data_IF_238203437110
#
_entry.id   IF_238203437110
#
_cell.length_a   1.000
_cell.length_b   1.000
_cell.length_c   1.000
_cell.angle_alpha   90.00
_cell.angle_beta   90.00
_cell.angle_gamma   90.00
#
_symmetry.space_group_name_H-M   'P 1'
#
loop_
_entity.id
_entity.type
_entity.pdbx_description
1 polymer ?
#
# COMPACT_ATOMS: atom_id res chain seq x y z
N UNK A 1 4.56 -4.29 -33.33
CA UNK A 1 5.45 -3.62 -33.45
C UNK A 1 6.33 -3.04 -32.55
N UNK A 2 7.14 -3.44 -32.77
CA UNK A 2 8.57 -3.23 -32.06
C UNK A 2 9.18 -1.51 -31.97
N UNK A 3 8.90 -1.01 -30.72
CA UNK A 3 9.18 0.04 -30.60
C UNK A 3 10.99 0.17 -31.10
N UNK A 4 11.77 1.25 -31.42
CA UNK A 4 13.18 1.49 -31.90
C UNK A 4 13.70 1.29 -30.53
N UNK A 5 14.44 0.80 -29.69
CA UNK A 5 15.34 1.07 -28.91
C UNK A 5 16.11 2.62 -29.25
N UNK A 6 16.53 3.35 -29.96
CA UNK A 6 17.60 4.17 -30.14
C UNK A 6 16.29 5.83 -29.73
N UNK A 7 15.10 5.73 -29.61
CA UNK A 7 14.32 6.96 -28.80
C UNK A 7 14.57 6.87 -27.36
N UNK A 8 15.48 6.46 -26.70
CA UNK A 8 15.26 6.29 -25.35
C UNK A 8 16.91 6.98 -24.83
N UNK A 9 18.05 6.52 -25.89
CA UNK A 9 18.89 7.20 -25.42
C UNK A 9 18.96 8.77 -26.03
N UNK A 10 18.31 8.84 -26.78
CA UNK A 10 18.14 10.83 -27.08
C UNK A 10 17.37 11.43 -25.71
N UNK A 11 16.48 10.71 -24.91
CA UNK A 11 15.89 11.12 -23.93
C UNK A 11 17.04 11.19 -22.49
N UNK A 12 17.70 9.95 -22.21
CA UNK A 12 18.67 10.10 -21.66
C UNK A 12 19.79 11.35 -21.48
N UNK A 13 20.39 11.32 -23.10
CA UNK A 13 21.17 12.61 -23.45
C UNK A 13 20.88 13.76 -22.93
N UNK A 14 19.23 13.63 -23.44
CA UNK A 14 18.78 15.61 -23.15
C UNK A 14 18.69 15.83 -21.77
N UNK A 15 18.24 14.45 -20.85
CA UNK A 15 18.31 14.92 -19.80
C UNK A 15 19.37 14.91 -19.01
N UNK A 16 20.05 14.37 -19.30
CA UNK A 16 22.31 14.79 -19.23
C UNK A 16 21.97 15.99 -18.86
N UNK A 17 21.79 16.58 -19.99
CA UNK A 17 22.14 17.97 -20.31
C UNK A 17 21.33 19.05 -19.71
N UNK A 18 20.18 18.99 -19.54
CA UNK A 18 19.24 19.32 -18.66
C UNK A 18 19.76 19.43 -17.30
N UNK A 19 20.15 18.16 -16.68
CA UNK A 19 20.65 18.36 -15.17
C UNK A 19 21.96 19.07 -15.18
N UNK A 20 22.55 19.14 -16.00
CA UNK A 20 24.00 19.54 -16.41
C UNK A 20 23.70 21.44 -16.27
N UNK A 21 22.78 22.01 -16.87
CA UNK A 21 22.54 23.44 -17.30
C UNK A 21 21.89 23.75 -15.77
N UNK A 22 20.86 22.70 -15.19
CA UNK A 22 20.37 23.42 -13.74
C UNK A 22 21.40 23.25 -12.55
N UNK A 23 22.10 22.31 -12.78
CA UNK A 23 24.02 22.76 -12.03
C UNK A 23 24.26 23.70 -12.19
N UNK A 24 24.28 24.68 -13.43
CA UNK A 24 25.01 25.72 -13.82
C UNK A 24 23.73 27.43 -13.28
N UNK A 25 23.28 26.74 -12.87
CA UNK A 25 22.02 27.78 -12.95
C UNK A 25 21.12 28.47 -13.77
N UNK A 26 21.59 28.24 -14.80
CA UNK A 26 20.54 28.72 -16.18
C UNK A 26 19.06 28.16 -16.15
N UNK A 27 18.53 29.33 -15.70
CA UNK A 27 17.17 29.18 -16.21
C UNK A 27 16.51 28.59 -17.42
N UNK A 28 15.54 27.66 -17.79
CA UNK A 28 15.63 27.15 -19.17
C UNK A 28 14.68 28.12 -19.96
N UNK A 29 14.20 27.56 -20.72
CA UNK A 29 13.21 28.67 -21.70
C UNK A 29 11.69 28.61 -21.12
N UNK A 30 11.17 29.63 -21.61
CA UNK A 30 9.75 29.43 -20.79
C UNK A 30 8.28 28.59 -21.56
N UNK A 31 8.61 28.54 -22.61
CA UNK A 31 8.45 27.50 -23.45
C UNK A 31 8.81 26.11 -24.03
N UNK A 32 9.49 25.21 -22.98
CA UNK A 32 9.74 24.31 -23.21
C UNK A 32 9.05 23.30 -22.38
N UNK A 33 8.91 22.02 -23.49
CA UNK A 33 7.92 21.14 -23.22
C UNK A 33 8.63 19.97 -22.10
N UNK A 34 9.61 20.44 -21.16
CA UNK A 34 10.24 19.63 -20.51
C UNK A 34 9.75 20.45 -19.20
N UNK A 35 9.54 21.53 -19.02
CA UNK A 35 8.54 22.08 -18.07
C UNK A 35 6.83 21.67 -18.02
N UNK A 36 6.32 21.36 -19.03
CA UNK A 36 5.18 20.77 -18.32
C UNK A 36 5.04 19.03 -18.36
N UNK A 37 6.34 18.72 -18.77
CA UNK A 37 6.63 17.22 -18.27
C UNK A 37 7.12 17.53 -16.83
N UNK A 38 7.87 18.24 -16.30
CA UNK A 38 7.76 18.74 -14.80
C UNK A 38 6.91 18.66 -14.16
N UNK A 39 6.09 19.11 -14.29
CA UNK A 39 5.04 19.41 -13.89
C UNK A 39 4.08 18.43 -14.16
N UNK A 40 3.81 17.50 -15.15
CA UNK A 40 3.33 16.77 -15.22
C UNK A 40 3.56 15.48 -14.36
N UNK A 41 4.85 15.56 -13.90
CA UNK A 41 5.52 14.30 -12.44
C UNK A 41 5.25 15.13 -11.68
N UNK A 42 4.33 16.39 -11.45
CA UNK A 42 4.23 16.81 -10.26
C UNK A 42 2.84 17.20 -9.82
N UNK A 43 2.27 16.93 -11.07
CA UNK A 43 0.50 16.60 -10.49
C UNK A 43 0.61 15.17 -9.75
N UNK A 44 -0.08 15.28 -8.86
CA UNK A 44 -0.75 13.58 -7.91
C UNK A 44 -1.05 13.42 -9.10
N UNK A 45 -0.40 12.03 -9.20
CA UNK A 45 -0.85 11.36 -9.86
C UNK A 45 -2.00 10.57 -9.50
N UNK A 46 -3.07 10.04 -9.84
CA UNK A 46 -3.96 9.36 -9.34
C UNK A 46 -3.61 8.02 -9.03
N UNK A 47 -3.75 8.02 -7.40
CA UNK A 47 -2.95 6.52 -7.00
C UNK A 47 -2.95 5.56 -7.78
N UNK A 48 -1.31 5.36 -7.70
CA UNK A 48 -0.80 3.80 -8.31
C UNK A 48 -1.98 2.95 -7.43
N UNK A 49 -2.02 1.96 -8.28
CA UNK A 49 -2.76 0.56 -7.86
C UNK A 49 -1.63 0.17 -6.51
N UNK A 50 -0.19 -0.05 -6.64
CA UNK A 50 0.41 -0.03 -5.37
C UNK A 50 0.44 0.52 -4.28
N UNK A 51 -0.24 2.09 -4.37
CA UNK A 51 -0.38 2.86 -3.11
C UNK A 51 -1.64 2.52 -2.45
N UNK A 52 -2.69 2.22 -3.39
CA UNK A 52 -3.95 1.87 -3.14
C UNK A 52 -3.64 0.49 -2.04
N UNK A 53 -3.00 -0.85 -2.17
CA UNK A 53 -2.41 -2.00 -1.74
C UNK A 53 -1.79 -1.52 0.06
N UNK A 54 -0.93 -0.14 0.00
CA UNK A 54 -0.32 0.31 1.55
C UNK A 54 -1.64 1.16 2.12
N UNK A 55 -2.28 1.75 1.80
CA UNK A 55 -3.41 2.37 2.31
C UNK A 55 -4.21 1.08 2.68
N UNK A 56 -4.73 -0.10 2.34
CA UNK A 56 -5.23 -1.45 2.15
C UNK A 56 -4.83 -1.91 3.52
N UNK A 57 -3.20 -1.63 3.34
CA UNK A 57 -2.43 -2.57 4.41
C UNK A 57 -2.47 -1.65 5.71
N UNK A 58 -2.47 -0.46 5.76
CA UNK A 58 -2.53 0.65 6.59
C UNK A 58 -4.16 0.56 7.19
N UNK A 59 -5.00 0.62 6.40
CA UNK A 59 -6.34 0.61 7.29
C UNK A 59 -6.60 -0.94 7.85
N UNK A 60 -6.28 -1.72 7.16
CA UNK A 60 -6.34 -3.43 7.85
C UNK A 60 -5.49 -3.20 8.72
N UNK A 61 -4.54 -3.20 9.29
CA UNK A 61 -3.28 -3.29 10.15
C UNK A 61 -3.98 -2.29 11.35
N UNK A 62 -4.31 -0.71 11.20
CA UNK A 62 -5.00 -0.26 12.32
C UNK A 62 -6.21 -1.01 12.72
N UNK A 63 -7.17 -1.21 12.15
CA UNK A 63 -8.02 -1.77 12.27
C UNK A 63 -8.63 -3.06 13.48
N UNK A 64 -7.45 -3.96 13.22
CA UNK A 64 -6.91 -5.12 13.86
C UNK A 64 -6.11 -4.99 15.13
N UNK A 65 -6.12 -3.82 15.33
CA UNK A 65 -4.95 -3.61 16.48
C UNK A 65 -5.66 -3.96 17.97
N UNK A 66 -5.05 -3.81 19.10
CA UNK A 66 -5.72 -4.01 20.34
C UNK A 66 -7.11 -2.89 20.40
N UNK A 67 -7.38 -2.28 20.34
CA UNK A 67 -7.52 -1.20 21.03
C UNK A 67 -9.17 -0.86 19.79
N UNK A 68 -8.99 -1.32 18.62
CA UNK A 68 -9.61 -1.70 17.78
C UNK A 68 -10.56 -3.29 17.83
N UNK A 69 -10.49 -4.10 16.73
CA UNK A 69 -11.31 -5.60 17.00
C UNK A 69 -10.26 -6.84 17.66
N UNK A 70 -8.84 -5.90 18.02
CA UNK A 70 -8.01 -7.26 18.76
C UNK A 70 -7.47 -8.27 17.70
N UNK A 71 -7.59 -8.17 16.31
CA UNK A 71 -7.27 -9.40 15.47
C UNK A 71 -5.37 -10.03 16.19
N UNK A 72 -5.20 -9.17 16.16
CA UNK A 72 -3.45 -8.95 16.67
C UNK A 72 -2.84 -8.11 17.67
N UNK A 73 -2.24 -8.04 18.87
CA UNK A 73 -1.75 -7.72 20.14
C UNK A 73 -1.19 -6.91 20.03
N UNK A 74 -1.14 -5.75 19.43
CA UNK A 74 -0.16 -4.52 18.83
C UNK A 74 -1.36 -3.24 18.64
N UNK A 75 -0.18 -1.83 18.92
CA UNK A 75 -0.85 -0.03 18.93
C UNK A 75 -0.22 0.64 18.30
N UNK A 76 0.86 -0.08 17.22
CA UNK A 76 1.42 0.85 16.91
C UNK A 76 0.97 2.11 15.56
N UNK A 77 0.25 2.05 15.05
CA UNK A 77 -0.64 3.07 13.87
C UNK A 77 -1.29 4.09 15.09
N UNK A 78 -1.88 3.76 16.53
CA UNK A 78 -2.68 4.70 16.96
C UNK A 78 -1.51 5.66 17.64
N UNK A 79 -2.19 6.85 17.66
CA UNK A 79 -1.13 7.71 18.42
C UNK A 79 -0.04 7.74 19.10
N UNK A 80 -0.79 6.57 20.46
CA UNK A 80 0.82 6.66 21.49
C UNK A 80 1.39 5.89 20.84
N UNK A 81 1.32 4.40 19.95
CA UNK A 81 2.37 4.10 19.31
C UNK A 81 3.73 4.86 18.11
N UNK A 82 2.85 6.01 17.85
CA UNK A 82 3.27 6.51 16.65
C UNK A 82 4.60 7.52 17.49
N UNK A 83 3.91 8.29 18.39
CA UNK A 83 4.37 9.19 19.51
C UNK A 83 5.98 8.11 19.91
N UNK A 84 5.66 7.24 20.30
CA UNK A 84 6.90 6.15 20.66
C UNK A 84 7.67 5.69 19.40
N UNK A 85 6.95 5.66 18.86
CA UNK A 85 8.01 5.19 17.09
C UNK A 85 8.74 6.23 17.38
N UNK A 86 8.42 7.50 16.88
CA UNK A 86 9.08 8.46 16.28
C UNK A 86 9.70 8.77 17.38
N UNK A 87 9.90 8.35 18.82
CA UNK A 87 11.77 8.42 19.58
C UNK A 87 12.70 7.74 19.50
N UNK A 88 11.80 6.06 19.21
CA UNK A 88 12.89 5.07 17.89
C UNK A 88 13.31 5.40 16.75
N UNK A 89 12.44 5.52 16.37
CA UNK A 89 12.74 6.20 14.43
C UNK A 89 12.36 7.38 14.15
N UNK A 90 12.71 8.56 14.62
CA UNK A 90 12.27 9.59 14.31
C UNK A 90 12.36 10.37 12.93
N UNK A 91 12.71 9.56 11.93
CA UNK A 91 12.93 9.76 10.37
C UNK A 91 11.58 8.89 9.63
N UNK A 92 11.75 7.48 10.12
CA UNK A 92 10.78 6.75 10.02
C UNK A 92 9.61 6.05 10.62
N UNK A 93 9.51 6.56 11.83
CA UNK A 93 8.10 5.89 12.60
C UNK A 93 6.80 5.55 11.88
N UNK A 94 6.11 6.39 10.69
CA UNK A 94 5.40 5.76 10.42
C UNK A 94 5.54 4.37 9.60
N UNK A 95 6.70 4.59 8.67
CA UNK A 95 6.83 3.49 8.11
C UNK A 95 7.49 2.16 9.24
N UNK A 96 7.83 2.54 10.31
CA UNK A 96 8.18 1.51 10.88
C UNK A 96 6.94 1.37 11.90
N UNK A 97 5.59 1.85 12.61
CA UNK A 97 4.21 1.58 12.34
C UNK A 97 3.75 0.49 11.28
N UNK A 98 3.83 0.81 9.89
CA UNK A 98 3.47 0.01 8.91
C UNK A 98 4.05 -1.29 8.72
N UNK A 99 5.51 -1.49 9.21
CA UNK A 99 6.00 -2.49 9.14
C UNK A 99 6.08 -3.67 10.54
N UNK A 100 5.61 -2.84 11.50
CA UNK A 100 5.61 -3.45 12.93
C UNK A 100 4.17 -3.97 12.99
N UNK A 101 3.12 -3.26 12.30
CA UNK A 101 1.78 -3.63 12.52
C UNK A 101 1.36 -4.94 10.97
N UNK A 102 2.33 -5.01 9.69
CA UNK A 102 2.23 -5.48 9.08
C UNK A 102 2.68 -7.07 9.56
N UNK A 103 3.75 -6.85 10.30
CA UNK A 103 4.25 -8.06 10.75
C UNK A 103 3.90 -8.72 11.91
N UNK A 104 2.81 -8.34 12.64
CA UNK A 104 2.10 -8.38 13.67
C UNK A 104 0.98 -9.07 13.20
N UNK A 105 0.70 -8.37 11.65
CA UNK A 105 -0.88 -8.86 11.11
C UNK A 105 -0.73 -10.41 10.41
N UNK A 106 0.68 -10.24 9.98
CA UNK A 106 1.50 -11.39 9.24
C UNK A 106 1.28 -12.85 10.03
N UNK A 107 1.78 -12.93 11.24
CA UNK A 107 1.52 -13.81 12.29
C UNK A 107 0.36 -14.58 12.57
N UNK A 108 -0.19 -13.67 12.85
CA UNK A 108 -2.13 -14.51 12.68
C UNK A 108 -2.56 -14.87 11.38
N UNK A 109 -1.97 -13.85 10.29
CA UNK A 109 -2.75 -14.74 9.55
C UNK A 109 -2.11 -16.30 8.70
N UNK A 110 -0.41 -16.24 9.22
CA UNK A 110 0.09 -17.34 8.96
C UNK A 110 -0.54 -18.23 9.75
N UNK A 111 -0.55 -18.11 10.87
CA UNK A 111 -1.68 -19.04 11.65
C UNK A 111 -2.60 -19.76 11.17
N UNK A 112 -3.43 -19.03 10.82
CA UNK A 112 -4.84 -18.86 10.21
C UNK A 112 -4.87 -19.74 8.90
N UNK A 113 -3.93 -19.46 7.73
CA UNK A 113 -3.86 -20.02 6.46
C UNK A 113 -2.77 -21.05 6.13
N UNK A 114 -1.86 -21.28 7.05
CA UNK A 114 -0.82 -22.38 7.12
C UNK A 114 -0.06 -21.68 5.96
N UNK A 115 1.02 -22.78 5.43
CA UNK A 115 2.27 -22.69 4.31
C UNK A 115 1.31 -22.68 2.87
N UNK A 116 1.63 -21.68 1.82
CA UNK A 116 1.21 -22.08 0.47
C UNK A 116 0.37 -20.72 0.05
N UNK A 117 -0.45 -19.81 0.93
CA UNK A 117 -1.06 -18.73 1.12
C UNK A 117 -0.51 -18.10 1.08
N UNK A 118 -0.89 -16.59 0.15
CA UNK A 118 -0.48 -15.14 0.03
C UNK A 118 -1.48 -14.45 0.80
N UNK A 119 -1.12 -13.39 1.16
CA UNK A 119 -2.42 -12.66 1.66
C UNK A 119 -1.89 -10.98 1.70
N UNK A 120 -2.59 -10.36 2.22
CA UNK A 120 -2.41 -8.51 2.20
C UNK A 120 -1.68 -8.63 2.71
N UNK A 121 -0.52 -9.61 3.50
CA UNK A 121 0.46 -9.02 4.91
C UNK A 121 1.50 -10.16 4.65
N UNK A 122 1.75 -10.52 3.54
CA UNK A 122 2.56 -11.68 3.48
C UNK A 122 2.57 -12.04 1.21
N UNK A 123 2.86 -11.20 0.51
CA UNK A 123 2.58 -11.10 -0.57
C UNK A 123 3.96 -12.11 -1.28
N UNK A 124 3.88 -12.31 -2.58
CA UNK A 124 5.53 -12.84 -3.02
C UNK A 124 6.65 -11.68 -3.40
N UNK A 125 7.90 -12.14 -3.00
CA UNK A 125 8.35 -11.51 -2.98
C UNK A 125 8.74 -10.15 -3.76
N UNK A 126 8.65 -10.52 -5.37
CA UNK A 126 9.08 -8.95 -6.16
C UNK A 126 7.53 -8.06 -5.86
N UNK A 127 6.62 -8.55 -5.28
CA UNK A 127 6.01 -7.51 -4.91
C UNK A 127 5.82 -6.96 -3.30
N UNK A 128 6.33 -7.57 -2.59
CA UNK A 128 6.56 -7.10 -1.36
C UNK A 128 7.58 -6.12 -1.52
N UNK A 129 9.00 -6.47 -1.95
CA UNK A 129 10.06 -5.55 -2.58
C UNK A 129 9.19 -4.21 -3.68
N UNK A 130 8.25 -4.04 -4.23
CA UNK A 130 7.81 -3.11 -5.04
C UNK A 130 6.63 -2.29 -3.65
N UNK A 131 6.00 -2.96 -3.06
CA UNK A 131 5.25 -2.01 -2.37
C UNK A 131 6.33 -1.51 -1.15
N UNK A 132 7.32 -1.79 -0.55
CA UNK A 132 8.43 -0.97 0.12
C UNK A 132 8.70 -0.02 -0.32
N UNK A 133 9.17 -0.25 -1.41
CA UNK A 133 9.86 0.94 -2.59
C UNK A 133 9.05 2.16 -2.09
N UNK A 134 7.74 1.69 -2.74
CA UNK A 134 6.68 2.49 -2.47
C UNK A 134 6.09 3.24 -1.57
N UNK A 135 5.93 2.49 -0.59
CA UNK A 135 5.49 2.90 0.67
C UNK A 135 6.76 3.83 1.62
N UNK A 136 7.86 3.68 1.39
CA UNK A 136 9.48 4.86 1.31
C UNK A 136 8.86 5.85 1.05
N UNK A 137 8.70 5.68 -0.12
CA UNK A 137 8.31 7.36 -0.62
C UNK A 137 6.75 8.07 -0.48
N UNK A 138 5.90 7.19 -0.36
CA UNK A 138 4.76 7.72 0.03
C UNK A 138 4.12 7.95 1.43
N UNK A 139 4.41 7.13 2.39
CA UNK A 139 4.39 6.80 3.98
C UNK A 139 4.14 8.14 5.00
N UNK A 140 4.81 9.08 4.47
CA UNK A 140 4.71 10.69 5.02
C UNK A 140 4.09 11.08 4.14
N UNK A 141 3.07 11.28 3.20
CA UNK A 141 2.32 11.94 2.35
C UNK A 141 0.76 11.22 3.34
N UNK A 142 1.12 9.80 3.26
CA UNK A 142 -0.43 9.66 3.83
C UNK A 142 -0.95 10.04 4.81
N UNK A 143 -2.54 10.62 4.47
CA UNK A 143 -3.26 11.28 5.97
C UNK A 143 -3.69 10.11 6.84
N UNK A 144 -3.09 10.21 8.02
CA UNK A 144 -3.46 9.35 9.10
C UNK A 144 -4.31 9.72 9.79
N UNK A 145 -5.00 10.91 9.22
CA UNK A 145 -7.02 10.92 9.74
C UNK A 145 -7.79 10.45 9.34
N UNK A 146 -7.75 9.26 8.26
CA UNK A 146 -8.38 8.09 8.22
C UNK A 146 -8.00 7.13 9.22
N UNK A 147 -6.88 6.76 9.74
CA UNK A 147 -7.20 6.09 11.28
C UNK A 147 -6.86 6.10 12.43
N UNK A 148 -7.99 7.61 12.61
CA UNK A 148 -8.31 8.21 13.98
C UNK A 148 -9.59 7.52 14.70
N UNK A 149 -10.15 7.16 14.01
CA UNK A 149 -11.18 6.46 14.18
C UNK A 149 -12.32 4.79 13.81
N UNK A 150 -12.65 4.08 14.15
CA UNK A 150 -12.96 2.77 13.63
C UNK A 150 -13.82 2.97 12.54
N UNK A 151 -15.06 3.82 12.61
CA UNK A 151 -15.77 4.28 11.63
C UNK A 151 -15.09 4.65 10.48
N UNK A 152 -14.05 5.83 10.74
CA UNK A 152 -13.72 6.80 9.44
C UNK A 152 -12.78 5.42 8.64
N UNK A 153 -11.98 4.37 9.64
CA UNK A 153 -11.53 3.13 8.78
C UNK A 153 -12.15 2.49 7.82
N UNK A 154 -13.25 1.39 8.26
CA UNK A 154 -14.49 1.47 8.01
C UNK A 154 -15.11 1.61 6.74
N UNK A 155 -15.49 2.99 6.80
CA UNK A 155 -15.62 3.84 6.00
C UNK A 155 -14.57 3.88 4.61
N UNK A 156 -13.52 4.21 4.53
CA UNK A 156 -12.49 4.23 3.60
C UNK A 156 -12.46 2.93 3.12
N UNK A 157 -12.71 1.79 3.93
CA UNK A 157 -12.32 0.11 3.51
C UNK A 157 -13.86 -0.26 2.35
N UNK A 158 -14.78 0.28 2.59
CA UNK A 158 -16.15 0.17 1.84
C UNK A 158 -16.13 1.25 0.58
N UNK A 159 -15.12 2.75 0.83
CA UNK A 159 -15.00 3.77 -0.48
C UNK A 159 -14.20 2.25 -1.51
N UNK A 160 -13.15 1.74 -0.78
CA UNK A 160 -12.00 0.81 -1.81
C UNK A 160 -12.83 -0.27 -2.48
N UNK A 161 -13.84 -0.92 -1.31
CA UNK A 161 -14.31 -2.63 -1.80
C UNK A 161 -15.34 -1.61 -3.35
N UNK A 162 -16.19 -0.26 -3.31
CA UNK A 162 -17.20 -0.31 -4.40
C UNK A 162 -18.78 -0.87 -4.11
N UNK A 163 -18.64 -2.33 -3.23
CA UNK A 163 -19.82 -2.89 -3.42
C UNK A 163 -19.50 -3.70 -1.88
N UNK A 164 -20.66 -4.15 -1.22
CA UNK A 164 -20.86 -4.80 -0.49
C UNK A 164 -21.53 -5.99 -0.45
N UNK A 165 -20.34 -7.18 0.43
CA UNK A 165 -20.34 -8.38 0.64
C UNK A 165 -20.82 -9.13 2.02
N UNK A 166 -20.91 -9.78 2.51
CA UNK A 166 -21.61 -10.68 3.59
C UNK A 166 -19.93 -11.79 3.52
N UNK A 167 -19.04 -11.82 4.02
CA UNK A 167 -17.93 -12.45 4.35
C UNK A 167 -17.81 -13.01 5.48
N UNK A 168 -17.78 -14.67 4.90
CA UNK A 168 -17.23 -15.89 6.16
C UNK A 168 -16.17 -15.66 7.37
N UNK A 169 -16.27 -16.10 8.26
CA UNK A 169 -15.69 -16.95 9.06
C UNK A 169 -14.18 -17.37 8.86
N UNK A 170 -12.86 -17.16 9.03
CA UNK A 170 -11.82 -18.02 8.98
C UNK A 170 -11.30 -17.80 7.49
N UNK A 171 -10.48 -18.44 6.73
CA UNK A 171 -10.20 -18.76 5.66
C UNK A 171 -10.95 -18.22 4.04
N UNK A 172 -10.77 -17.68 3.87
CA UNK A 172 -11.31 -17.22 2.17
C UNK A 172 -10.61 -17.29 1.11
N UNK A 173 -10.81 -17.98 0.39
CA UNK A 173 -9.68 -17.71 -1.18
C UNK A 173 -10.27 -16.92 -2.33
N UNK A 174 -9.93 -15.86 -2.45
CA UNK A 174 -10.51 -14.73 -3.48
C UNK A 174 -9.71 -14.60 -4.58
N UNK A 175 -8.45 -15.76 -4.94
CA UNK A 175 -8.00 -15.36 -5.98
C UNK A 175 -6.70 -16.57 -5.96
N UNK A 176 -5.50 -16.16 -7.32
CA UNK A 176 -4.61 -17.10 -7.48
C UNK A 176 -3.43 -15.96 -7.68
N UNK A 177 -2.29 -16.04 -7.39
CA UNK A 177 -0.94 -15.71 -7.27
C UNK A 177 -0.58 -14.54 -8.56
N UNK A 178 -1.02 -14.98 -9.37
CA UNK A 178 -0.68 -13.85 -10.68
C UNK A 178 -2.09 -12.75 -10.67
N UNK A 179 -3.15 -13.16 -10.10
CA UNK A 179 -4.59 -12.04 -10.16
C UNK A 179 -4.08 -10.91 -8.56
N UNK A 180 -2.96 -11.08 -8.07
CA UNK A 180 -2.85 -10.61 -6.39
C UNK A 180 -3.15 -9.16 -6.72
N UNK A 181 -1.78 -8.67 -7.69
CA UNK A 181 -1.76 -6.55 -8.00
C UNK A 181 -3.12 -6.01 -9.21
N UNK A 182 -3.81 -6.75 -8.67
CA UNK A 182 -4.98 -6.22 -9.56
C UNK A 182 -6.23 -5.17 -9.17
N UNK A 183 -7.12 -4.03 -9.82
CA UNK A 183 -7.87 -3.45 -9.13
C UNK A 183 -9.05 -4.27 -8.54
N UNK A 184 -9.52 -5.56 -9.09
CA UNK A 184 -9.99 -6.77 -8.92
C UNK A 184 -9.94 -7.46 -7.28
N UNK A 185 -8.75 -7.84 -7.18
CA UNK A 185 -8.04 -8.20 -5.68
C UNK A 185 -8.07 -7.16 -4.96
N UNK A 186 -7.65 -5.46 -5.25
CA UNK A 186 -7.82 -4.92 -3.85
C UNK A 186 -9.38 -4.62 -3.78
N UNK A 187 -10.51 -4.86 -4.53
CA UNK A 187 -11.54 -4.56 -4.21
C UNK A 187 -12.38 -5.82 -3.75
N UNK A 188 -11.97 -6.75 -3.67
CA UNK A 188 -12.33 -8.30 -2.97
C UNK A 188 -11.93 -8.04 -1.37
N UNK A 189 -9.93 -7.89 -1.30
CA UNK A 189 -9.55 -7.81 -0.19
C UNK A 189 -10.14 -6.85 0.74
N UNK A 190 -10.63 -6.18 -0.29
CA UNK A 190 -11.28 -4.36 0.82
C UNK A 190 -12.35 -4.86 1.29
N UNK A 191 -13.70 -5.70 0.29
CA UNK A 191 -15.04 -6.05 0.26
C UNK A 191 -15.25 -6.59 1.47
N UNK A 192 -14.21 -8.08 1.69
CA UNK A 192 -14.25 -9.20 2.77
C UNK A 192 -13.62 -8.71 4.40
N UNK A 193 -12.45 -7.55 3.92
CA UNK A 193 -12.04 -6.71 5.48
C UNK A 193 -12.94 -6.07 6.03
N UNK A 194 -13.88 -5.23 5.31
CA UNK A 194 -14.99 -4.52 5.67
C UNK A 194 -16.10 -5.04 6.53
N UNK A 195 -16.59 -6.00 5.18
CA UNK A 195 -17.32 -6.86 5.93
C UNK A 195 -17.02 -7.64 7.19
N UNK A 196 -15.99 -8.50 7.80
CA UNK A 196 -14.89 -9.09 8.20
C UNK A 196 -15.24 -8.00 9.71
N UNK A 197 -14.73 -6.78 9.71
CA UNK A 197 -14.94 -5.65 10.65
C UNK A 197 -16.05 -5.06 11.46
N UNK A 198 -17.15 -4.82 10.51
CA UNK A 198 -18.28 -4.43 10.58
C UNK A 198 -19.10 -5.83 11.32
N UNK A 199 -18.85 -6.70 11.00
CA UNK A 199 -19.47 -8.37 11.40
C UNK A 199 -18.98 -8.53 12.82
N UNK A 200 -17.45 -8.12 13.24
CA UNK A 200 -16.76 -8.56 14.49
C UNK A 200 -16.08 -9.78 14.00
N UNK A 201 -16.03 -10.50 13.13
CA UNK A 201 -15.29 -11.83 13.05
C UNK A 201 -14.09 -11.75 12.27
N UNK A 202 -13.26 -12.92 12.65
CA UNK A 202 -12.23 -12.92 11.21
C UNK A 202 -12.37 -13.25 10.34
N UNK A 203 -11.64 -12.45 9.59
CA UNK A 203 -11.78 -13.25 7.97
C UNK A 203 -10.02 -13.10 7.21
N UNK A 204 -9.94 -13.98 6.90
CA UNK A 204 -8.40 -14.04 6.14
C UNK A 204 -8.35 -14.08 4.88
N UNK A 205 -8.60 -13.25 3.88
CA UNK A 205 -8.48 -13.81 2.64
C UNK A 205 -7.14 -14.15 2.21
N UNK A 206 -7.57 -14.59 1.48
CA UNK A 206 -5.87 -15.05 0.73
C UNK A 206 -5.83 -16.04 -0.77
N UNK A 207 -5.21 -15.67 -1.57
CA UNK A 207 -4.37 -16.12 -2.93
C UNK A 207 -3.73 -17.39 -2.80
N UNK A 208 -4.34 -18.41 -3.54
CA UNK A 208 -3.58 -19.64 -3.87
C UNK A 208 -2.38 -19.75 -4.31
N UNK A 209 -1.18 -20.20 -4.11
CA UNK A 209 -0.10 -20.26 -5.26
C UNK A 209 -0.56 -21.28 -6.01
N UNK A 210 -0.03 -21.04 -7.21
CA UNK A 210 0.00 -21.38 -8.24
C UNK A 210 0.40 -23.46 -7.94
N UNK A 211 1.37 -23.81 -7.24
CA UNK A 211 2.55 -24.27 -6.24
C UNK A 211 1.61 -25.67 -5.58
N UNK A 212 -0.08 -25.66 -5.96
CA UNK A 212 -0.56 -26.38 -5.20
C UNK A 212 -0.83 -27.75 -5.66
#
# INVERSE_FOLDING_TARGET
MSHPLWEDDRLRVFALSCRIRLSSGENPPKNYPAIALIDRMKSPAAPSLTEDFIRLRLLVGFLGQRKQHNWWDCSFLDPTGLQFLATTFPRTSRLAGLRSVSEAACRVHDQALGRGAFHLFRLPLPLEDRLEEIAESIVDEVDFEAFTSMETAISELHSIAGTQITAGAGPVQIGVEKKILTPTSLTELSAHYASAFTQGIRCFPYFASDLA
#
